data_IF_522592972865
#
_entry.id   IF_522592972865
#
_cell.length_a   1.000
_cell.length_b   1.000
_cell.length_c   1.000
_cell.angle_alpha   90.00
_cell.angle_beta   90.00
_cell.angle_gamma   90.00
#
_symmetry.space_group_name_H-M   'P 1'
#
loop_
_entity.id
_entity.type
_entity.pdbx_description
1 polymer ?
#
# COMPACT_ATOMS: atom_id res chain seq x y z
N UNK A 1 -14.82 -37.70 15.38
CA UNK A 1 -15.25 -37.40 16.83
C UNK A 1 -16.17 -35.80 16.61
N UNK A 2 -17.22 -35.49 16.70
CA UNK A 2 -17.76 -34.08 16.41
C UNK A 2 -16.66 -32.81 16.29
N UNK A 3 -16.37 -32.40 15.64
CA UNK A 3 -15.76 -31.07 15.72
C UNK A 3 -16.57 -29.99 14.33
N UNK A 4 -17.91 -29.86 14.84
CA UNK A 4 -18.80 -28.79 14.61
C UNK A 4 -18.59 -27.75 15.63
N UNK A 5 -18.11 -26.87 15.61
CA UNK A 5 -18.13 -25.72 16.57
C UNK A 5 -19.24 -25.47 16.88
N UNK A 6 -20.18 -24.64 17.58
CA UNK A 6 -21.46 -24.31 18.38
C UNK A 6 -21.96 -23.59 17.13
N UNK A 7 -21.26 -23.14 16.31
CA UNK A 7 -21.75 -22.28 15.28
C UNK A 7 -22.52 -23.45 14.26
N UNK A 8 -21.51 -24.38 13.83
CA UNK A 8 -22.16 -25.20 12.74
C UNK A 8 -22.30 -25.32 11.08
N UNK A 9 -24.00 -25.06 11.35
CA UNK A 9 -24.92 -24.64 9.89
C UNK A 9 -24.99 -22.91 10.18
N UNK A 10 -25.10 -22.55 10.81
CA UNK A 10 -25.69 -21.14 11.46
C UNK A 10 -24.73 -19.85 11.18
N UNK A 11 -23.57 -20.15 10.96
CA UNK A 11 -21.91 -19.57 10.38
C UNK A 11 -22.48 -18.67 9.28
N UNK A 12 -22.87 -18.85 8.24
CA UNK A 12 -23.12 -18.05 7.44
C UNK A 12 -24.20 -17.13 7.35
N UNK A 13 -25.50 -18.04 7.84
CA UNK A 13 -26.88 -17.15 8.23
C UNK A 13 -26.20 -16.26 9.37
N UNK A 14 -25.57 -16.34 9.75
CA UNK A 14 -25.41 -15.65 11.42
C UNK A 14 -24.44 -13.81 10.77
N UNK A 15 -23.48 -14.60 9.92
CA UNK A 15 -22.30 -13.19 9.36
C UNK A 15 -23.29 -12.61 8.17
N UNK A 16 -24.58 -13.10 7.65
CA UNK A 16 -25.10 -12.94 6.42
C UNK A 16 -26.31 -11.69 7.21
N UNK A 17 -26.69 -11.77 8.44
CA UNK A 17 -27.62 -10.99 9.36
C UNK A 17 -26.57 -9.55 9.50
N UNK A 18 -24.90 -9.95 10.10
CA UNK A 18 -24.46 -8.68 10.39
C UNK A 18 -23.89 -7.81 9.12
N UNK A 19 -23.66 -8.71 8.19
CA UNK A 19 -23.19 -8.14 6.95
C UNK A 19 -23.99 -7.10 6.45
N UNK A 20 -25.16 -7.71 6.42
CA UNK A 20 -26.30 -6.63 5.70
C UNK A 20 -26.05 -4.88 6.34
N UNK A 21 -25.35 -4.70 7.44
CA UNK A 21 -25.30 -3.58 8.35
C UNK A 21 -24.06 -2.94 7.61
N UNK A 22 -23.31 -3.53 6.59
CA UNK A 22 -22.00 -2.81 6.62
C UNK A 22 -21.82 -2.43 4.95
N UNK A 23 -21.43 -1.45 4.82
CA UNK A 23 -21.18 -0.24 5.84
C UNK A 23 -22.11 0.36 6.43
N UNK A 24 -21.89 0.97 7.59
CA UNK A 24 -23.16 1.22 8.04
C UNK A 24 -22.97 3.06 8.05
N UNK A 25 -24.54 2.90 6.88
CA UNK A 25 -25.08 4.80 6.64
C UNK A 25 -25.94 4.83 7.78
N UNK A 26 -25.38 5.92 9.01
CA UNK A 26 -25.48 6.15 10.03
C UNK A 26 -26.31 7.93 9.72
N UNK A 27 -27.03 8.53 9.25
CA UNK A 27 -27.27 10.32 9.12
C UNK A 27 -28.04 10.83 10.12
N UNK A 28 -26.92 11.28 11.10
CA UNK A 28 -26.89 11.73 12.18
C UNK A 28 -28.16 13.18 12.15
N UNK A 29 -29.59 13.05 12.79
CA UNK A 29 -30.13 14.34 12.40
C UNK A 29 -30.11 15.21 13.49
N UNK A 30 -29.24 14.83 14.80
CA UNK A 30 -28.89 15.52 15.46
C UNK A 30 -27.60 15.56 16.33
N UNK A 31 -27.30 16.53 16.54
CA UNK A 31 -25.34 16.52 17.47
C UNK A 31 -25.69 16.08 18.61
N UNK A 32 -26.78 15.87 19.37
CA UNK A 32 -27.10 15.31 20.96
C UNK A 32 -26.57 13.96 20.93
N UNK A 33 -26.94 12.98 19.52
CA UNK A 33 -27.27 11.58 19.30
C UNK A 33 -26.29 11.08 20.37
N UNK A 34 -26.44 10.34 21.61
CA UNK A 34 -25.70 9.17 21.91
C UNK A 34 -24.71 8.33 21.36
N UNK A 35 -25.54 7.46 19.97
CA UNK A 35 -25.16 6.95 19.26
C UNK A 35 -24.08 7.10 18.20
N UNK A 36 -22.90 7.00 18.03
CA UNK A 36 -22.60 7.87 16.73
C UNK A 36 -22.37 6.95 15.63
N UNK A 37 -21.98 7.42 14.74
CA UNK A 37 -21.84 6.26 13.22
C UNK A 37 -20.26 5.37 13.33
N UNK A 38 -19.30 6.08 14.16
CA UNK A 38 -17.70 5.50 14.30
C UNK A 38 -18.48 4.11 15.74
N UNK A 39 -19.27 4.51 16.86
CA UNK A 39 -19.67 3.28 17.96
C UNK A 39 -20.05 2.25 16.86
N UNK A 40 -20.99 2.47 16.07
CA UNK A 40 -21.68 1.37 15.05
C UNK A 40 -21.15 0.53 14.49
N UNK A 41 -20.38 1.56 13.58
CA UNK A 41 -18.66 1.04 12.59
C UNK A 41 -18.12 0.22 13.33
N UNK A 42 -17.50 0.08 14.43
CA UNK A 42 -16.91 -0.33 15.63
C UNK A 42 -17.67 -2.05 15.92
N UNK A 43 -18.87 -1.31 16.49
CA UNK A 43 -19.38 -2.71 16.96
C UNK A 43 -19.61 -3.95 15.67
N UNK A 44 -20.22 -3.29 14.42
CA UNK A 44 -20.49 -4.18 13.41
C UNK A 44 -19.08 -4.71 12.96
N UNK A 45 -17.83 -3.82 12.64
CA UNK A 45 -16.44 -5.01 12.18
C UNK A 45 -16.17 -5.99 13.53
N UNK A 46 -16.16 -5.36 14.91
CA UNK A 46 -16.38 -6.75 15.95
C UNK A 46 -17.00 -7.75 15.51
N UNK A 47 -18.13 -7.69 15.00
CA UNK A 47 -19.20 -9.14 14.58
C UNK A 47 -18.61 -9.57 13.82
N UNK A 48 -18.21 -8.66 12.67
CA UNK A 48 -17.70 -9.65 11.45
C UNK A 48 -16.44 -10.15 11.78
N UNK A 49 -15.55 -9.86 12.53
CA UNK A 49 -14.34 -10.48 12.76
C UNK A 49 -14.15 -11.22 14.00
N UNK A 50 -15.12 -11.25 14.95
CA UNK A 50 -15.79 -12.48 16.14
C UNK A 50 -15.48 -13.53 15.90
N UNK A 51 -15.43 -14.47 15.21
CA UNK A 51 -15.25 -16.11 15.23
C UNK A 51 -14.32 -16.00 13.02
N UNK A 52 -13.36 -16.85 13.69
CA UNK A 52 -12.66 -17.60 12.57
C UNK A 52 -13.03 -17.89 11.38
N UNK A 53 -14.56 -19.06 11.73
CA UNK A 53 -15.10 -19.42 10.89
C UNK A 53 -15.87 -18.02 9.67
N UNK A 54 -15.80 -17.16 10.13
CA UNK A 54 -16.74 -15.69 9.22
C UNK A 54 -15.15 -15.23 7.88
N UNK A 55 -13.65 -15.71 8.27
CA UNK A 55 -12.84 -15.56 7.23
C UNK A 55 -13.02 -15.50 6.08
N UNK A 56 -13.71 -16.76 5.63
CA UNK A 56 -13.79 -17.01 3.91
C UNK A 56 -15.30 -15.67 3.48
N UNK A 57 -16.25 -15.66 4.33
CA UNK A 57 -17.74 -14.67 4.46
C UNK A 57 -17.36 -13.45 4.67
N UNK A 58 -16.24 -13.14 5.29
CA UNK A 58 -15.83 -11.54 5.32
C UNK A 58 -14.55 -10.89 4.32
N UNK A 59 -13.86 -11.68 3.70
CA UNK A 59 -13.31 -11.23 2.61
C UNK A 59 -14.07 -11.61 1.43
N UNK A 60 -14.98 -12.43 1.09
CA UNK A 60 -15.96 -11.81 -0.10
C UNK A 60 -16.65 -10.93 0.13
N UNK A 61 -16.89 -10.45 1.09
CA UNK A 61 -17.70 -9.25 1.69
C UNK A 61 -16.48 -7.95 1.48
N UNK A 62 -15.76 -8.19 1.63
CA UNK A 62 -14.68 -7.11 1.29
C UNK A 62 -14.12 -6.84 -0.31
N UNK A 63 -14.23 -8.11 -1.01
CA UNK A 63 -13.99 -7.77 -2.66
C UNK A 63 -15.22 -7.17 -3.28
N UNK A 64 -16.56 -7.87 -2.67
CA UNK A 64 -18.14 -7.05 -3.23
C UNK A 64 -18.18 -5.98 -2.88
N UNK A 65 -17.55 -5.16 -1.56
CA UNK A 65 -17.60 -3.57 -1.07
C UNK A 65 -16.77 -2.79 -1.90
N UNK A 66 -15.18 -3.25 -2.01
CA UNK A 66 -14.02 -2.86 -2.37
C UNK A 66 -14.52 -2.54 -4.45
N UNK A 67 -15.21 -4.25 -4.86
CA UNK A 67 -15.34 -3.39 -6.05
C UNK A 67 -16.67 -2.74 -6.82
N UNK A 68 -17.90 -2.85 -5.74
CA UNK A 68 -19.06 -2.19 -5.71
C UNK A 68 -18.80 -0.32 -6.19
N UNK A 69 -19.64 -0.44 -7.44
CA UNK A 69 -19.46 0.73 -8.31
C UNK A 69 -20.43 1.76 -7.22
N UNK A 70 -21.71 1.45 -6.72
CA UNK A 70 -22.48 2.09 -6.13
C UNK A 70 -21.96 2.60 -4.57
N UNK A 71 -20.77 2.09 -4.18
CA UNK A 71 -20.29 2.24 -2.41
C UNK A 71 -19.36 3.50 -2.49
N UNK A 72 -19.41 4.42 -1.81
CA UNK A 72 -18.84 5.49 -1.66
C UNK A 72 -17.80 5.09 -1.47
N UNK A 73 -16.64 6.12 -1.88
CA UNK A 73 -14.91 6.63 -1.16
C UNK A 73 -14.78 5.93 0.33
N UNK A 74 -15.47 6.63 0.60
CA UNK A 74 -16.20 6.91 2.22
C UNK A 74 -16.19 4.96 2.56
N UNK A 75 -17.43 4.67 2.04
CA UNK A 75 -17.57 3.19 2.28
C UNK A 75 -16.58 2.13 1.51
N UNK A 76 -15.76 2.04 0.87
CA UNK A 76 -14.10 1.40 0.57
C UNK A 76 -13.00 1.63 1.49
N UNK A 77 -12.93 2.92 1.84
CA UNK A 77 -11.97 3.57 3.36
C UNK A 77 -12.31 2.53 4.29
N UNK A 78 -13.54 2.37 4.57
CA UNK A 78 -14.56 1.84 6.01
C UNK A 78 -14.37 0.12 5.51
N UNK A 79 -14.33 -0.42 4.25
CA UNK A 79 -13.70 -1.25 3.77
C UNK A 79 -12.30 -2.23 3.77
N UNK A 80 -11.54 -1.01 3.37
CA UNK A 80 -10.60 -1.55 4.08
C UNK A 80 -10.02 -1.35 5.88
N UNK A 81 -10.64 -0.69 6.31
CA UNK A 81 -10.97 -0.69 7.49
C UNK A 81 -10.55 -2.34 8.12
N UNK A 82 -12.02 -2.58 7.67
CA UNK A 82 -12.64 -3.92 8.22
C UNK A 82 -11.71 -5.58 7.42
N UNK A 83 -10.86 -4.68 6.34
CA UNK A 83 -9.60 -5.63 6.14
C UNK A 83 -8.63 -5.88 7.02
N UNK A 84 -8.22 -4.25 7.99
CA UNK A 84 -7.41 -4.39 8.88
C UNK A 84 -7.92 -5.18 10.21
N UNK A 85 -8.80 -5.51 9.93
CA UNK A 85 -9.44 -6.16 11.56
C UNK A 85 -9.79 -7.58 10.89
N UNK A 86 -9.85 -7.93 10.02
CA UNK A 86 -9.83 -9.38 9.94
C UNK A 86 -8.72 -9.77 9.50
N UNK A 87 -7.19 -9.26 9.96
CA UNK A 87 -5.89 -9.78 10.45
C UNK A 87 -5.93 -10.59 11.53
N UNK A 88 -7.03 -10.53 12.30
CA UNK A 88 -7.25 -11.80 13.50
C UNK A 88 -7.59 -13.28 12.79
N UNK A 89 -7.73 -13.25 11.45
CA UNK A 89 -8.26 -14.78 11.06
C UNK A 89 -6.98 -15.23 10.71
N UNK A 90 -7.11 -16.33 10.45
CA UNK A 90 -5.63 -17.07 9.79
C UNK A 90 -4.89 -16.88 8.74
N UNK A 91 -3.83 -16.64 8.38
CA UNK A 91 -2.92 -16.44 7.33
C UNK A 91 -3.74 -16.37 6.10
N UNK A 92 -3.82 -18.64 6.24
CA UNK A 92 -4.20 -18.89 5.05
C UNK A 92 -5.67 -18.82 4.07
N UNK A 93 -6.62 -17.86 5.45
CA UNK A 93 -7.49 -17.86 4.73
C UNK A 93 -8.13 -16.33 3.62
N UNK A 94 -6.82 -15.87 3.36
CA UNK A 94 -6.90 -13.97 2.50
C UNK A 94 -6.25 -14.83 0.66
N UNK A 95 -5.76 -15.73 0.85
CA UNK A 95 -5.24 -16.50 0.12
C UNK A 95 -5.94 -16.44 -1.35
N UNK A 96 -7.16 -17.40 -1.38
CA UNK A 96 -8.43 -17.55 -2.74
C UNK A 96 -8.42 -15.69 -2.98
N UNK A 97 -8.60 -15.09 -1.95
CA UNK A 97 -8.92 -13.30 -2.15
C UNK A 97 -8.27 -12.67 -2.45
N UNK A 98 -6.57 -12.62 -2.52
CA UNK A 98 -5.58 -11.68 -2.24
C UNK A 98 -5.25 -11.06 -3.19
N UNK A 99 -5.18 -11.90 -4.64
CA UNK A 99 -5.09 -11.15 -5.69
C UNK A 99 -6.10 -10.25 -6.27
N UNK A 100 -7.12 -10.33 -6.36
CA UNK A 100 -8.48 -9.15 -6.48
C UNK A 100 -8.60 -8.29 -5.03
N UNK A 101 -8.28 -8.66 -3.82
CA UNK A 101 -8.33 -7.58 -2.73
C UNK A 101 -7.13 -6.40 -3.33
N UNK A 102 -5.77 -6.99 -3.19
CA UNK A 102 -4.78 -6.36 -4.04
C UNK A 102 -5.05 -5.43 -5.13
N UNK A 103 -5.82 -5.88 -6.12
CA UNK A 103 -6.07 -5.25 -7.38
C UNK A 103 -7.25 -3.87 -6.95
N UNK A 104 -8.36 -4.55 -6.15
CA UNK A 104 -9.10 -3.37 -5.70
C UNK A 104 -7.96 -1.81 -4.48
N UNK A 105 -7.53 -2.64 -3.70
CA UNK A 105 -6.33 -1.82 -3.02
C UNK A 105 -6.05 -0.62 -3.88
N UNK A 106 -5.36 -1.42 -4.81
CA UNK A 106 -4.55 -0.39 -6.10
C UNK A 106 -5.34 0.48 -6.44
N UNK A 107 -6.33 -0.06 -7.53
CA UNK A 107 -7.56 0.90 -7.43
C UNK A 107 -7.61 2.22 -6.71
N UNK A 108 -8.52 1.51 -5.64
CA UNK A 108 -8.44 2.89 -4.31
C UNK A 108 -7.35 3.43 -3.78
N UNK A 109 -6.03 3.21 -3.76
CA UNK A 109 -4.99 3.81 -3.80
C UNK A 109 -4.35 4.94 -4.82
N UNK A 110 -4.99 4.49 -6.02
CA UNK A 110 -4.12 5.38 -7.17
C UNK A 110 -5.42 6.24 -7.06
N UNK A 111 -6.79 6.60 -6.42
CA UNK A 111 -7.84 7.41 -6.22
C UNK A 111 -7.50 8.94 -5.61
N UNK A 112 -7.50 9.99 -6.55
CA UNK A 112 -6.91 11.17 -5.64
C UNK A 112 -7.70 12.04 -4.73
N UNK A 113 -8.97 11.30 -4.23
CA UNK A 113 -9.76 11.75 -3.10
C UNK A 113 -10.03 11.39 -2.19
N UNK A 114 -9.10 10.22 -2.12
CA UNK A 114 -8.76 9.65 -0.60
C UNK A 114 -7.55 9.16 -0.05
N UNK A 115 -6.15 9.92 -0.71
CA UNK A 115 -4.69 9.71 -0.64
C UNK A 115 -4.65 9.99 0.90
N UNK A 116 -5.09 11.11 1.59
CA UNK A 116 -4.75 11.45 2.80
C UNK A 116 -5.59 10.50 4.06
N UNK A 117 -6.24 9.83 3.70
CA UNK A 117 -7.01 8.95 4.46
C UNK A 117 -6.78 7.36 4.63
N UNK A 118 -5.90 6.92 3.15
CA UNK A 118 -5.27 5.95 3.15
C UNK A 118 -3.95 5.68 3.52
N UNK A 119 -3.19 6.67 3.72
CA UNK A 119 -2.49 6.40 4.66
C UNK A 119 -2.34 5.73 6.48
N UNK A 120 -3.38 5.60 6.90
CA UNK A 120 -4.08 5.09 8.38
C UNK A 120 -3.98 3.57 7.83
N UNK A 121 -5.09 3.15 6.68
CA UNK A 121 -4.98 2.07 6.34
C UNK A 121 -3.82 1.42 5.95
N UNK A 122 -2.50 2.13 5.34
CA UNK A 122 -1.19 1.16 5.15
C UNK A 122 -0.99 0.52 6.30
N UNK A 123 -1.08 1.17 7.09
CA UNK A 123 -0.09 0.68 8.54
C UNK A 123 -0.68 -0.94 9.12
N UNK A 124 -1.71 -1.36 7.86
CA UNK A 124 -2.34 -3.17 7.55
C UNK A 124 -1.31 -3.58 7.00
N UNK A 125 0.06 -3.39 6.37
CA UNK A 125 1.26 -4.14 6.03
C UNK A 125 1.84 -5.04 7.14
N UNK A 126 1.64 -4.06 8.41
CA UNK A 126 2.67 -4.50 9.14
C UNK A 126 1.43 -5.85 9.78
N UNK A 127 0.26 -5.66 10.11
CA UNK A 127 -0.79 -6.79 10.80
C UNK A 127 -0.35 -8.05 9.75
N UNK A 128 -0.58 -7.86 8.28
CA UNK A 128 0.20 -9.02 7.71
C UNK A 128 1.00 -9.57 7.21
N UNK A 129 2.53 -8.56 7.86
CA UNK A 129 3.77 -9.61 7.93
C UNK A 129 3.84 -10.36 8.92
N UNK A 130 3.37 -9.84 10.31
CA UNK A 130 3.84 -10.56 11.31
C UNK A 130 2.78 -12.35 11.16
N UNK A 131 1.74 -12.53 10.36
CA UNK A 131 1.32 -13.40 9.98
C UNK A 131 2.22 -14.61 9.42
N UNK A 132 3.37 -14.09 8.49
CA UNK A 132 3.86 -14.98 7.51
C UNK A 132 5.23 -15.12 8.41
N UNK A 133 5.38 -16.45 8.89
CA UNK A 133 6.97 -17.04 8.79
C UNK A 133 6.51 -18.55 8.09
N UNK A 134 5.69 -19.17 7.69
CA UNK A 134 5.84 -20.64 7.13
C UNK A 134 4.98 -20.40 6.14
N UNK A 135 4.20 -19.22 5.27
CA UNK A 135 3.32 -19.84 4.20
C UNK A 135 3.69 -18.49 3.25
N UNK A 136 5.34 -17.90 3.56
CA UNK A 136 5.77 -16.54 3.14
C UNK A 136 6.05 -16.74 1.39
N UNK A 137 6.44 -17.95 0.77
CA UNK A 137 6.33 -18.09 -0.36
C UNK A 137 5.12 -17.62 -1.51
N UNK A 138 3.64 -17.90 -0.95
CA UNK A 138 2.72 -17.79 -1.57
C UNK A 138 1.83 -16.41 -1.66
N UNK A 139 2.31 -15.67 -0.57
CA UNK A 139 1.86 -14.01 -0.41
C UNK A 139 3.00 -13.19 -1.95
N UNK A 140 4.17 -13.40 -1.40
CA UNK A 140 5.19 -13.22 -2.35
C UNK A 140 4.92 -13.55 -3.42
N UNK A 141 4.73 -14.38 -4.18
CA UNK A 141 4.13 -14.96 -5.21
C UNK A 141 3.20 -14.06 -6.03
N UNK A 142 1.76 -13.82 -5.40
CA UNK A 142 0.34 -13.06 -5.54
C UNK A 142 1.41 -11.66 -5.50
N UNK A 143 1.86 -10.63 -4.49
CA UNK A 143 2.19 -9.84 -4.13
C UNK A 143 3.64 -9.55 -5.48
N UNK A 144 4.18 -10.26 -5.85
CA UNK A 144 5.56 -10.37 -6.41
C UNK A 144 5.14 -11.16 -8.11
N UNK A 145 4.07 -11.26 -7.72
CA UNK A 145 4.12 -11.59 -9.51
C UNK A 145 4.42 -10.65 -10.38
N UNK A 146 5.23 -11.23 -11.44
CA UNK A 146 6.04 -10.06 -11.74
C UNK A 146 4.97 -8.65 -12.78
N UNK A 147 3.75 -9.65 -13.14
CA UNK A 147 3.13 -8.62 -13.66
C UNK A 147 2.23 -7.57 -12.71
N UNK A 148 2.34 -7.82 -11.31
CA UNK A 148 1.18 -7.20 -10.64
C UNK A 148 2.34 -5.87 -10.31
N UNK A 149 3.73 -5.71 -9.90
CA UNK A 149 4.39 -4.68 -9.92
C UNK A 149 5.01 -4.33 -11.11
N UNK A 150 5.03 -4.99 -12.02
CA UNK A 150 5.05 -4.36 -13.57
C UNK A 150 4.37 -3.27 -13.63
N UNK A 151 2.85 -3.78 -13.51
CA UNK A 151 1.67 -2.68 -13.43
C UNK A 151 1.81 -1.02 -13.00
N UNK A 152 2.48 -1.30 -11.53
CA UNK A 152 2.35 -0.03 -11.07
C UNK A 152 4.37 1.22 -11.55
N UNK A 153 5.03 0.39 -12.43
CA UNK A 153 5.92 0.74 -13.22
C UNK A 153 4.91 2.24 -13.78
N UNK A 154 4.02 1.89 -14.76
CA UNK A 154 3.63 3.11 -15.82
C UNK A 154 3.39 4.19 -14.89
N UNK A 155 2.46 3.92 -13.75
CA UNK A 155 2.12 4.97 -12.40
C UNK A 155 3.45 5.66 -11.78
N UNK A 156 4.47 5.14 -11.31
CA UNK A 156 5.65 5.90 -11.73
C UNK A 156 6.07 6.57 -12.24
N UNK A 157 6.12 6.03 -13.42
CA UNK A 157 7.13 6.98 -14.93
C UNK A 157 6.31 7.82 -15.02
N UNK A 158 4.89 8.42 -15.11
CA UNK A 158 3.80 9.05 -15.04
C UNK A 158 3.72 10.20 -13.33
N UNK A 159 4.13 11.31 -14.03
CA UNK A 159 4.24 12.35 -13.13
C UNK A 159 2.78 13.47 -13.32
N UNK A 160 2.36 13.07 -13.62
CA UNK A 160 0.72 13.63 -14.24
C UNK A 160 -0.04 13.15 -12.78
N UNK A 161 -0.84 14.50 -12.22
CA UNK A 161 -1.95 14.01 -11.44
C UNK A 161 -1.01 13.86 -10.18
N UNK A 162 -0.32 13.50 -9.30
CA UNK A 162 0.58 13.36 -8.52
C UNK A 162 0.38 11.53 -8.39
N UNK A 163 0.41 10.41 -9.72
CA UNK A 163 0.30 8.78 -9.96
C UNK A 163 1.70 8.39 -9.48
N UNK A 164 2.63 9.13 -9.74
CA UNK A 164 3.79 8.91 -9.27
C UNK A 164 4.17 8.79 -7.58
N UNK A 165 3.93 10.02 -6.76
CA UNK A 165 3.77 10.17 -5.45
C UNK A 165 3.04 9.01 -4.89
N UNK A 166 1.61 8.78 -5.41
CA UNK A 166 0.24 8.05 -4.94
C UNK A 166 1.10 6.80 -5.27
N UNK A 167 1.60 6.15 -6.47
CA UNK A 167 2.30 4.59 -6.18
C UNK A 167 3.46 4.48 -5.27
N UNK A 168 4.50 5.35 -5.41
CA UNK A 168 5.42 5.50 -4.66
C UNK A 168 5.27 5.10 -3.12
N UNK A 169 4.10 5.72 -2.42
CA UNK A 169 4.00 5.46 -1.84
C UNK A 169 2.96 4.43 -0.95
N UNK A 170 2.41 3.65 -2.46
CA UNK A 170 1.87 2.68 -1.97
C UNK A 170 2.67 1.25 -2.03
N UNK A 171 4.10 1.43 -2.38
CA UNK A 171 5.18 0.81 -2.84
C UNK A 171 5.91 1.01 -1.11
N UNK A 172 5.99 2.36 -0.59
CA UNK A 172 6.69 2.23 0.62
C UNK A 172 5.60 1.46 2.07
N UNK A 173 4.81 1.15 1.34
CA UNK A 173 3.79 1.27 2.51
C UNK A 173 4.04 -0.24 2.54
N UNK A 174 3.77 -1.25 1.48
CA UNK A 174 4.21 -2.44 1.17
C UNK A 174 5.78 -2.66 1.47
N UNK A 175 6.65 -2.00 1.38
CA UNK A 175 7.74 -2.05 2.18
C UNK A 175 7.80 -1.96 4.10
N UNK A 176 6.83 -1.47 4.48
CA UNK A 176 6.55 -1.69 5.81
C UNK A 176 6.17 -3.39 6.21
N UNK A 177 5.73 -3.89 5.13
CA UNK A 177 5.53 -5.25 5.74
C UNK A 177 6.41 -6.06 6.61
N UNK A 178 7.72 -6.51 5.45
CA UNK A 178 8.67 -6.92 6.10
C UNK A 178 10.53 -7.04 5.35
N UNK A 179 11.39 -7.52 6.05
CA UNK A 179 12.43 -7.15 5.33
C UNK A 179 12.39 -8.06 3.63
N UNK A 180 11.73 -9.20 3.82
CA UNK A 180 12.35 -9.63 2.90
C UNK A 180 11.42 -9.37 1.94
N UNK A 181 10.05 -8.41 1.71
CA UNK A 181 9.53 -7.92 0.99
C UNK A 181 10.46 -6.58 0.77
N UNK A 182 11.26 -6.00 1.33
CA UNK A 182 11.83 -4.49 1.71
C UNK A 182 12.51 -4.65 0.05
N UNK A 183 13.68 -5.60 -0.20
CA UNK A 183 14.57 -5.36 -0.24
C UNK A 183 14.25 -5.69 -2.24
N UNK A 184 13.41 -6.51 -2.71
CA UNK A 184 12.81 -6.60 -3.78
C UNK A 184 11.89 -5.42 -4.26
N UNK A 185 10.97 -5.04 -3.22
CA UNK A 185 10.62 -3.45 -3.42
C UNK A 185 11.81 -2.62 -4.13
N UNK A 186 12.92 -2.55 -3.46
CA UNK A 186 13.97 -1.11 -3.58
C UNK A 186 14.40 -1.56 -4.76
N UNK A 187 14.58 -3.04 -5.22
CA UNK A 187 15.50 -3.43 -6.55
C UNK A 187 14.39 -2.96 -7.66
N UNK A 188 13.19 -2.46 -7.51
CA UNK A 188 12.22 -2.08 -8.14
C UNK A 188 12.07 -0.40 -8.57
N UNK A 189 12.00 0.12 -7.50
CA UNK A 189 11.45 1.19 -7.25
C UNK A 189 13.20 2.65 -7.53
N UNK A 190 14.20 1.96 -6.67
CA UNK A 190 15.27 2.67 -7.27
C UNK A 190 15.14 2.91 -8.62
N UNK A 191 15.65 1.79 -9.69
CA UNK A 191 15.94 2.07 -10.68
C UNK A 191 14.31 3.00 -11.54
N UNK A 192 13.52 2.99 -11.30
CA UNK A 192 12.54 3.77 -11.77
C UNK A 192 12.42 4.99 -11.05
N UNK A 193 13.12 5.75 -10.46
CA UNK A 193 13.15 6.92 -9.47
C UNK A 193 14.44 7.43 -10.49
N UNK A 194 15.22 6.57 -10.70
CA UNK A 194 16.36 6.99 -11.50
C UNK A 194 15.71 7.38 -12.93
N UNK A 195 15.32 6.83 -13.48
CA UNK A 195 14.57 7.05 -14.96
C UNK A 195 13.91 8.73 -14.95
N UNK A 196 12.98 8.59 -13.88
CA UNK A 196 12.08 9.89 -13.41
C UNK A 196 13.32 11.27 -13.10
N UNK A 197 14.53 10.80 -12.54
CA UNK A 197 16.11 12.23 -12.62
C UNK A 197 16.42 12.26 -14.07
N UNK A 198 16.59 11.23 -14.92
CA UNK A 198 17.19 11.06 -16.08
C UNK A 198 16.26 11.92 -17.28
N UNK A 199 14.72 12.08 -16.10
CA UNK A 199 14.07 12.60 -17.43
C UNK A 199 13.28 11.94 -18.74
N UNK A 200 13.75 10.38 -18.98
CA UNK A 200 13.69 9.27 -19.23
C UNK A 200 12.47 9.02 -19.49
N UNK A 201 11.43 9.69 -19.50
CA UNK A 201 9.91 9.07 -19.28
C UNK A 201 8.96 8.81 -20.05
N UNK A 202 7.98 8.15 -20.45
CA UNK A 202 6.89 8.00 -21.88
C UNK A 202 6.12 9.19 -21.46
N UNK A 203 6.46 9.78 -22.66
CA UNK A 203 5.47 11.26 -22.50
C UNK A 203 5.99 12.36 -22.09
N UNK A 204 5.70 13.51 -22.82
CA UNK A 204 5.35 14.76 -22.25
C UNK A 204 7.32 15.66 -21.78
N UNK A 205 8.09 16.37 -23.58
CA UNK A 205 8.83 17.26 -23.58
C UNK A 205 8.66 18.15 -23.01
N UNK A 206 7.79 18.65 -22.34
CA UNK A 206 7.42 19.90 -21.72
C UNK A 206 7.00 20.21 -20.46
N UNK A 207 6.93 19.05 -19.31
CA UNK A 207 7.45 18.94 -18.35
C UNK A 207 8.31 18.48 -17.63
N UNK A 208 9.52 18.39 -18.48
CA UNK A 208 11.01 17.85 -18.39
C UNK A 208 11.36 18.41 -16.90
N UNK A 209 11.25 19.61 -16.82
CA UNK A 209 11.80 19.81 -15.74
C UNK A 209 11.22 20.14 -14.27
N UNK A 210 9.80 19.76 -14.30
CA UNK A 210 9.09 19.50 -13.01
C UNK A 210 8.90 18.33 -12.59
N UNK A 211 9.48 17.12 -13.82
CA UNK A 211 9.20 15.69 -13.72
C UNK A 211 10.32 15.48 -12.82
N UNK A 212 11.94 16.04 -13.44
CA UNK A 212 13.32 15.66 -13.27
C UNK A 212 13.54 16.37 -11.13
N UNK A 213 12.87 17.53 -11.01
CA UNK A 213 12.27 18.14 -9.47
C UNK A 213 11.75 16.99 -8.48
N UNK A 214 11.05 16.98 -9.25
CA UNK A 214 9.94 15.53 -8.39
C UNK A 214 11.23 14.14 -8.35
N UNK A 215 11.84 13.43 -9.38
CA UNK A 215 12.57 12.90 -9.65
C UNK A 215 13.53 12.89 -8.32
N UNK A 216 14.35 14.16 -8.17
CA UNK A 216 15.32 14.23 -7.26
C UNK A 216 14.90 14.58 -5.70
N UNK A 217 13.51 14.77 -4.88
CA UNK A 217 12.83 14.62 -3.52
C UNK A 217 12.50 13.04 -3.81
N UNK A 218 12.01 12.42 -4.57
CA UNK A 218 11.89 11.45 -4.35
C UNK A 218 12.97 10.24 -4.10
N UNK A 219 13.90 10.79 -4.67
CA UNK A 219 14.92 9.69 -4.70
C UNK A 219 16.01 10.14 -3.29
N UNK A 220 16.33 11.47 -2.65
CA UNK A 220 15.85 12.09 -1.63
C UNK A 220 15.47 11.01 -0.22
N UNK A 221 14.29 10.74 -0.53
CA UNK A 221 13.23 9.96 0.34
C UNK A 221 13.56 8.32 0.44
N UNK A 222 13.31 8.06 -0.64
CA UNK A 222 13.86 6.86 -0.58
C UNK A 222 15.04 6.10 -0.30
N UNK A 223 16.31 6.76 -0.86
CA UNK A 223 17.60 6.70 0.30
C UNK A 223 17.56 6.67 1.31
N UNK A 224 17.15 7.49 1.85
CA UNK A 224 16.74 7.83 3.23
C UNK A 224 16.26 6.57 3.96
N UNK A 225 14.71 6.29 3.67
CA UNK A 225 13.63 4.68 3.59
C UNK A 225 14.67 3.59 3.74
N UNK A 226 16.06 3.42 2.85
CA UNK A 226 16.48 2.09 2.95
C UNK A 226 17.83 2.10 3.56
N UNK A 227 18.32 3.56 3.98
CA UNK A 227 18.95 3.23 4.91
C UNK A 227 18.22 3.44 6.24
N UNK A 228 17.38 3.86 7.12
CA UNK A 228 16.56 3.28 8.07
C UNK A 228 16.11 2.15 8.35
N UNK A 229 16.07 1.26 6.94
CA UNK A 229 15.62 0.02 7.13
C UNK A 229 16.75 -0.99 7.09
N UNK A 230 17.99 -0.70 6.79
CA UNK A 230 19.52 -1.15 7.17
C UNK A 230 19.38 -1.98 5.88
N UNK A 231 18.57 -1.43 4.33
CA UNK A 231 19.03 -2.02 2.80
C UNK A 231 20.50 -1.34 2.19
N UNK A 232 21.30 -1.21 2.72
CA UNK A 232 22.63 -0.52 2.71
C UNK A 232 23.12 -0.96 1.70
N UNK A 233 23.30 -2.29 1.22
CA UNK A 233 23.47 -3.51 0.02
C UNK A 233 22.55 -2.99 -1.09
N UNK A 234 21.62 -2.41 -1.03
CA UNK A 234 20.83 -1.78 -2.16
C UNK A 234 21.32 -0.51 -2.62
N UNK A 235 21.80 -0.14 -1.28
CA UNK A 235 22.58 1.56 -2.02
C UNK A 235 23.59 1.60 -3.14
N UNK A 236 24.46 0.51 -2.00
CA UNK A 236 25.76 0.47 -2.54
C UNK A 236 25.26 -0.41 -4.08
N UNK A 237 24.43 -1.29 -4.52
CA UNK A 237 24.81 -1.82 -5.68
C UNK A 237 24.22 -0.83 -7.17
N UNK A 238 23.56 0.28 -6.39
CA UNK A 238 22.76 1.48 -7.21
C UNK A 238 23.54 2.70 -7.31
N UNK A 239 24.47 2.92 -6.18
CA UNK A 239 25.46 4.14 -5.80
C UNK A 239 25.73 4.78 -7.26
N UNK A 240 26.40 4.33 -8.02
CA UNK A 240 26.89 5.02 -9.55
C UNK A 240 25.59 5.39 -10.66
N UNK A 241 24.89 4.52 -10.57
CA UNK A 241 23.35 5.20 -10.89
C UNK A 241 22.82 6.33 -10.49
N UNK A 242 22.89 6.30 -9.43
CA UNK A 242 22.06 7.22 -8.43
C UNK A 242 22.96 8.99 -8.87
N UNK A 243 23.85 8.52 -8.33
CA UNK A 243 25.13 9.79 -8.86
C UNK A 243 25.29 9.85 -10.02
N UNK A 244 25.11 9.27 -10.81
CA UNK A 244 25.23 9.45 -12.19
C UNK A 244 24.30 10.29 -12.60
N UNK A 245 22.72 9.78 -12.24
CA UNK A 245 21.48 10.69 -12.48
C UNK A 245 21.12 11.64 -12.36
N UNK A 246 21.80 12.35 -10.75
CA UNK A 246 21.72 13.56 -9.98
C UNK A 246 22.80 14.37 -10.58
N UNK A 247 23.85 13.91 -11.34
CA UNK A 247 24.86 14.94 -11.90
C UNK A 247 23.84 15.32 -13.38
N UNK A 248 23.54 14.39 -14.05
CA UNK A 248 22.22 14.35 -15.53
C UNK A 248 21.47 15.79 -15.10
N UNK A 249 20.71 15.28 -14.40
CA UNK A 249 20.03 16.36 -13.43
C UNK A 249 19.93 17.90 -13.09
N UNK A 250 21.55 18.14 -12.91
CA UNK A 250 22.34 19.93 -12.69
C UNK A 250 22.16 20.78 -13.79
N UNK A 251 22.18 19.99 -14.83
CA UNK A 251 21.80 20.93 -16.17
C UNK A 251 20.30 21.38 -16.20
N UNK A 252 19.19 20.83 -15.90
CA UNK A 252 17.79 21.22 -15.79
C UNK A 252 17.08 21.83 -14.36
N UNK A 253 17.92 21.14 -13.25
CA UNK A 253 17.46 21.31 -12.09
C UNK A 253 18.64 21.92 -11.03
N UNK A 254 19.39 22.43 -11.28
CA UNK A 254 20.69 22.52 -10.06
C UNK A 254 20.71 22.67 -8.68
N UNK A 255 19.73 23.38 -8.05
CA UNK A 255 19.07 23.79 -6.79
C UNK A 255 18.95 22.14 -6.75
N UNK A 256 17.82 21.86 -7.24
CA UNK A 256 16.93 20.35 -6.91
C UNK A 256 17.91 19.50 -6.26
N UNK A 257 19.26 19.49 -7.67
CA UNK A 257 20.24 18.29 -8.17
C UNK A 257 21.25 18.54 -6.81
N UNK A 258 21.67 19.82 -5.98
CA UNK A 258 22.37 19.92 -5.31
C UNK A 258 22.09 19.44 -4.06
N UNK A 259 20.52 20.09 -3.68
CA UNK A 259 20.17 19.31 -2.21
C UNK A 259 20.10 18.00 -2.37
N UNK A 260 19.62 16.89 -3.07
CA UNK A 260 19.51 15.56 -3.66
C UNK A 260 20.73 14.73 -3.44
N UNK A 261 21.83 15.18 -4.10
CA UNK A 261 23.06 15.06 -3.63
C UNK A 261 23.72 14.91 -2.47
N UNK A 262 23.49 15.97 -1.62
CA UNK A 262 23.59 16.66 -0.80
C UNK A 262 23.20 15.43 0.79
N UNK A 263 21.51 15.15 0.58
CA UNK A 263 20.47 14.47 1.29
C UNK A 263 21.04 12.86 0.94
N UNK A 264 21.85 12.32 -0.39
CA UNK A 264 22.05 11.31 -0.40
C UNK A 264 23.35 11.33 -0.04
N UNK A 265 24.34 11.96 -0.12
CA UNK A 265 26.05 11.99 0.35
C UNK A 265 25.66 11.67 2.32
N UNK A 266 24.79 12.31 2.47
CA UNK A 266 24.70 12.27 3.84
C UNK A 266 24.06 11.07 4.37
N UNK A 267 23.52 10.26 3.66
CA UNK A 267 23.55 8.71 3.73
C UNK A 267 24.45 7.92 4.10
N UNK A 268 24.90 8.10 2.24
CA UNK A 268 25.84 6.73 2.20
C UNK A 268 27.44 6.80 2.67
N UNK A 269 27.49 8.13 2.93
CA UNK A 269 29.03 8.59 3.58
C UNK A 269 28.86 7.56 4.68
N UNK A 270 28.16 7.59 5.43
CA UNK A 270 28.08 6.57 6.86
C UNK A 270 28.45 4.93 6.71
N UNK A 271 28.41 4.63 4.95
CA UNK A 271 28.96 3.40 5.01
C UNK A 271 30.16 2.84 3.82
N UNK A 272 30.98 3.62 3.96
CA UNK A 272 31.79 3.43 3.40
C UNK A 272 33.01 3.63 4.75
N UNK A 273 32.80 3.56 5.75
CA UNK A 273 33.53 3.73 7.42
C UNK A 273 33.46 2.43 8.07
#
# INVERSE_FOLDING_TARGET
>A
MRKYGILGALVEDLFEIVSWYFPIELKQTSNNASITKELLTHGCVTCLTAHPEFAPFCYLLIEEKLNDEECSLEQKIETCELLVAASVFRPNSILSHLESILGDLRAVGLNPKCWSQLLCSFSIAHNLSKVYYDSFISMIFVFLHPQSFSDLEPFVLQVDMGLAERSLTLLRCASSAGPAIRGMIYDRVIPWIVMLVQGDVVNVRSNRPEIIEQGLQYISIWVEIIHDHGFDDVLVRFYSSVFASIDVARETAPNGALVALHNCLSVVFFLAY
#
